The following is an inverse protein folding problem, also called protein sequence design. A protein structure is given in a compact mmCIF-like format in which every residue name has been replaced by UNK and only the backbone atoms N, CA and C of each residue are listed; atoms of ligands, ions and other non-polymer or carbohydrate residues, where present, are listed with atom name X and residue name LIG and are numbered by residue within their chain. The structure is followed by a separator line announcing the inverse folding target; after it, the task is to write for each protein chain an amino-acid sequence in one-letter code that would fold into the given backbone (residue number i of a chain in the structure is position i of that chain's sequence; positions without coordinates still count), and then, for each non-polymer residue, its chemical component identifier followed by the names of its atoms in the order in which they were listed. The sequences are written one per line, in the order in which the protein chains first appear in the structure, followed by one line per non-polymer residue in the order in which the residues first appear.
data_IF_219592634512
#
_entry.id   IF_219592634512
#
_cell.length_a   1.000
_cell.length_b   1.000
_cell.length_c   1.000
_cell.angle_alpha   90.00
_cell.angle_beta   90.00
_cell.angle_gamma   90.00
#
_symmetry.space_group_name_H-M   'P 1'
#
loop_
_entity.id
_entity.type
_entity.pdbx_description
1 polymer ?
#
# COMPACT_ATOMS: atom_id res chain seq x y z
N UNK A 1 7.91 -12.08 4.47
CA UNK A 1 6.69 -11.38 5.55
C UNK A 1 5.71 -12.66 5.39
N UNK A 2 4.65 -13.18 6.27
CA UNK A 2 3.60 -14.33 6.29
C UNK A 2 2.12 -13.69 5.88
N UNK A 3 1.36 -14.57 4.97
CA UNK A 3 0.08 -14.03 4.20
C UNK A 3 -0.46 -15.26 4.53
N UNK A 4 -1.88 -14.69 4.97
CA UNK A 4 -2.83 -15.64 5.43
C UNK A 4 -3.75 -15.97 4.01
N UNK A 5 -4.16 -17.41 3.97
CA UNK A 5 -5.43 -17.18 2.86
C UNK A 5 -6.56 -17.54 3.46
N UNK A 6 -7.68 -17.26 2.81
CA UNK A 6 -8.94 -17.25 3.04
C UNK A 6 -9.01 -18.75 3.42
N UNK A 7 -8.64 -20.00 2.85
CA UNK A 7 -8.53 -21.26 4.05
C UNK A 7 -7.96 -21.55 4.92
N UNK A 8 -7.75 -20.46 5.91
CA UNK A 8 -6.73 -20.76 6.60
C UNK A 8 -5.11 -21.25 6.83
N UNK A 9 -4.53 -20.89 5.24
CA UNK A 9 -3.00 -21.58 5.52
C UNK A 9 -2.20 -20.11 5.67
N UNK A 10 -0.76 -20.05 6.08
CA UNK A 10 -0.33 -19.27 6.29
C UNK A 10 1.46 -19.26 5.14
N UNK A 11 1.16 -18.32 4.44
CA UNK A 11 2.42 -19.06 3.98
C UNK A 11 3.63 -17.67 3.77
N UNK A 12 4.86 -18.02 3.75
CA UNK A 12 5.85 -17.20 3.82
C UNK A 12 6.51 -16.82 2.22
N UNK A 13 5.82 -15.24 1.99
CA UNK A 13 6.07 -14.79 1.08
C UNK A 13 7.61 -14.39 0.17
N UNK A 14 8.24 -14.53 1.40
CA UNK A 14 10.22 -14.75 0.48
C UNK A 14 10.25 -15.74 0.05
N UNK A 15 9.53 -17.26 -0.04
CA UNK A 15 9.53 -18.05 -0.51
C UNK A 15 8.51 -17.82 -2.21
N UNK A 16 8.07 -16.72 -2.05
CA UNK A 16 7.35 -17.02 -3.41
C UNK A 16 8.10 -16.29 -4.75
N UNK A 17 8.00 -16.83 -6.01
CA UNK A 17 8.81 -16.39 -7.25
C UNK A 17 7.94 -15.34 -7.81
N UNK A 18 6.75 -16.22 -7.89
CA UNK A 18 5.69 -14.97 -8.38
C UNK A 18 4.16 -15.65 -8.15
N UNK A 19 3.37 -14.71 -8.22
CA UNK A 19 1.93 -14.95 -8.46
C UNK A 19 0.88 -14.54 -9.44
N UNK A 20 0.04 -15.54 -10.21
CA UNK A 20 -0.85 -15.34 -10.86
C UNK A 20 -1.96 -15.38 -11.48
N UNK A 21 -2.27 -14.49 -11.98
CA UNK A 21 -4.17 -14.59 -11.67
C UNK A 21 -4.86 -15.63 -12.93
N UNK A 22 -5.56 -16.80 -12.27
CA UNK A 22 -6.08 -17.83 -13.39
C UNK A 22 -6.84 -16.39 -14.10
N UNK A 23 -6.84 -17.08 -15.76
CA UNK A 23 -7.80 -16.87 -16.39
C UNK A 23 -9.72 -16.66 -16.27
N UNK A 24 -9.95 -17.47 -14.82
CA UNK A 24 -11.38 -18.01 -14.78
C UNK A 24 -10.96 -18.68 -13.03
N UNK A 25 -12.12 -18.38 -12.43
CA UNK A 25 -12.19 -19.25 -11.15
C UNK A 25 -11.38 -18.44 -10.22
N UNK A 26 -11.83 -18.25 -9.05
CA UNK A 26 -11.23 -17.93 -7.69
C UNK A 26 -9.97 -18.50 -6.90
N UNK A 27 -8.77 -17.57 -6.57
CA UNK A 27 -7.71 -17.57 -6.30
C UNK A 27 -6.56 -17.09 -6.98
N UNK A 28 -5.27 -17.56 -6.98
CA UNK A 28 -3.91 -17.13 -7.45
C UNK A 28 -3.22 -18.49 -7.66
N UNK A 29 -2.00 -18.79 -8.81
CA UNK A 29 -1.28 -19.60 -8.83
C UNK A 29 0.21 -19.21 -8.36
N UNK A 30 0.45 -19.53 -7.16
CA UNK A 30 1.36 -18.83 -6.60
C UNK A 30 2.84 -20.36 -6.81
N UNK A 31 3.71 -19.21 -7.28
CA UNK A 31 4.88 -20.36 -7.66
C UNK A 31 5.68 -19.93 -6.79
N UNK A 32 6.72 -20.98 -6.20
CA UNK A 32 7.50 -20.76 -5.03
C UNK A 32 9.26 -20.73 -5.13
N UNK A 33 9.95 -20.91 -4.96
CA UNK A 33 11.43 -20.88 -5.01
C UNK A 33 11.67 -22.52 -5.27
N UNK A 34 10.99 -23.66 -4.56
CA UNK A 34 11.74 -24.66 -4.84
C UNK A 34 10.97 -25.34 -6.04
N UNK A 35 10.23 -24.59 -6.60
CA UNK A 35 9.33 -24.95 -8.36
C UNK A 35 8.16 -25.38 -7.99
N UNK A 36 7.36 -25.46 -6.95
CA UNK A 36 6.25 -26.10 -6.30
C UNK A 36 5.32 -24.65 -7.26
N UNK A 37 4.19 -25.35 -7.69
CA UNK A 37 3.05 -23.86 -8.25
C UNK A 37 1.86 -24.75 -7.89
N UNK A 38 1.54 -23.97 -6.72
CA UNK A 38 0.16 -24.28 -5.74
C UNK A 38 -1.00 -22.94 -6.44
N UNK A 39 -2.41 -23.37 -6.11
CA UNK A 39 -3.84 -22.81 -6.16
C UNK A 39 -4.31 -22.25 -4.53
N UNK A 40 -4.06 -20.71 -4.88
CA UNK A 40 -4.31 -20.08 -3.06
C UNK A 40 -5.20 -18.97 -3.01
N UNK A 41 -6.02 -19.29 -2.12
CA UNK A 41 -7.51 -18.30 -2.23
C UNK A 41 -6.61 -17.41 -1.24
N UNK A 42 -6.31 -16.26 -1.88
CA UNK A 42 -5.57 -14.91 -1.12
C UNK A 42 -6.93 -13.75 -1.39
N UNK A 43 -6.95 -13.19 0.08
CA UNK A 43 -7.65 -11.54 -0.17
C UNK A 43 -6.98 -10.99 -1.17
N UNK A 44 -7.80 -9.55 -1.72
CA UNK A 44 -7.09 -9.02 -2.63
C UNK A 44 -6.19 -8.08 -2.35
N UNK A 45 -6.41 -7.71 -0.60
CA UNK A 45 -5.14 -7.36 -0.36
C UNK A 45 -4.26 -7.44 -0.48
N UNK A 46 -4.22 -8.78 0.00
CA UNK A 46 -2.86 -9.35 -0.34
C UNK A 46 -2.28 -9.66 -1.60
N UNK A 47 -2.91 -9.77 -2.52
CA UNK A 47 -2.75 -9.72 -3.76
C UNK A 47 -1.65 -8.84 -4.21
N UNK A 48 -1.92 -7.48 -3.92
CA UNK A 48 -1.12 -6.68 -4.35
C UNK A 48 -0.04 -6.76 -3.86
N UNK A 49 0.57 -7.59 -3.03
CA UNK A 49 1.84 -7.82 -2.04
C UNK A 49 2.42 -8.85 -2.90
N UNK A 50 2.00 -9.57 -3.69
CA UNK A 50 2.01 -10.87 -4.50
C UNK A 50 2.54 -10.74 -6.02
N UNK A 51 1.40 -10.09 -6.63
CA UNK A 51 1.39 -9.52 -7.66
C UNK A 51 2.13 -8.29 -8.43
N UNK A 52 2.37 -8.49 -9.41
CA UNK A 52 2.97 -6.86 -9.97
C UNK A 52 4.47 -6.97 -10.67
N UNK A 53 4.82 -6.18 -12.22
CA UNK A 53 6.22 -6.27 -12.39
C UNK A 53 7.23 -4.97 -12.02
N UNK A 54 7.82 -5.17 -11.16
CA UNK A 54 8.54 -4.35 -10.41
C UNK A 54 9.47 -3.60 -11.76
N UNK A 55 9.36 -2.52 -11.56
CA UNK A 55 10.37 -1.87 -12.62
C UNK A 55 10.66 -0.53 -11.36
N UNK A 56 12.29 -0.59 -12.38
CA UNK A 56 13.13 0.67 -11.54
C UNK A 56 12.83 1.99 -11.63
N UNK A 57 13.13 2.53 -10.48
CA UNK A 57 12.53 4.15 -10.79
C UNK A 57 13.50 4.52 -10.79
N UNK A 58 13.06 5.41 -11.88
CA UNK A 58 14.39 7.06 -12.53
C UNK A 58 14.73 7.73 -10.93
N UNK A 59 15.84 8.32 -10.89
CA UNK A 59 16.47 8.98 -9.96
C UNK A 59 15.81 10.39 -9.61
N UNK A 60 15.58 10.50 -8.56
CA UNK A 60 14.71 11.96 -8.12
C UNK A 60 13.33 11.52 -7.59
N UNK A 61 12.72 10.46 -7.33
CA UNK A 61 11.58 9.98 -6.96
C UNK A 61 11.63 9.89 -5.35
N UNK A 62 10.78 10.05 -4.29
CA UNK A 62 10.22 10.36 -3.18
C UNK A 62 8.87 9.84 -2.64
N UNK A 63 8.58 9.32 -1.86
CA UNK A 63 7.12 8.82 -1.39
C UNK A 63 7.40 9.46 0.19
N UNK A 64 6.04 10.05 0.32
CA UNK A 64 6.15 10.43 1.47
C UNK A 64 4.49 9.54 2.23
N UNK A 65 4.75 9.09 3.48
CA UNK A 65 4.00 8.24 4.20
C UNK A 65 2.64 8.43 5.36
N UNK A 66 1.84 8.26 5.29
CA UNK A 66 1.28 8.77 6.46
C UNK A 66 -0.13 7.70 6.78
N UNK A 67 -0.43 7.26 8.10
CA UNK A 67 -1.07 6.44 8.74
C UNK A 67 -1.99 7.33 9.39
N UNK A 68 -3.54 6.83 8.23
CA UNK A 68 -4.43 8.27 9.45
C UNK A 68 -5.16 6.49 9.88
N UNK A 69 -5.27 6.84 11.71
CA UNK A 69 -5.94 5.88 12.53
C UNK A 69 -7.20 5.96 12.27
N UNK A 70 -7.72 4.34 12.45
CA UNK A 70 -9.24 4.57 12.56
C UNK A 70 -9.88 5.75 14.05
N UNK A 71 -11.03 5.80 13.89
CA UNK A 71 -11.60 6.55 14.66
C UNK A 71 -11.37 6.61 16.48
N UNK A 72 -11.55 5.25 16.49
CA UNK A 72 -11.36 5.10 18.17
C UNK A 72 -9.89 5.31 18.67
N UNK A 73 -9.10 5.30 17.53
CA UNK A 73 -7.46 5.78 17.94
C UNK A 73 -6.87 7.09 17.54
N UNK A 74 -7.95 7.73 17.06
CA UNK A 74 -7.41 8.82 16.22
C UNK A 74 -7.06 10.21 17.82
N UNK A 75 -7.01 9.72 18.78
CA UNK A 75 -6.52 10.92 19.61
C UNK A 75 -5.16 10.53 19.63
N UNK A 76 -4.43 9.46 18.80
CA UNK A 76 -2.81 9.38 18.12
C UNK A 76 -2.42 10.32 17.70
N UNK A 77 -2.78 10.98 16.64
CA UNK A 77 -2.78 11.58 15.40
C UNK A 77 -2.20 10.96 14.58
N UNK A 78 -2.05 11.41 13.26
CA UNK A 78 -1.35 10.72 12.54
C UNK A 78 -0.02 10.66 12.64
N UNK A 79 0.41 9.45 11.97
CA UNK A 79 2.06 9.09 12.14
C UNK A 79 2.42 9.24 10.97
N UNK A 80 3.75 10.11 10.46
CA UNK A 80 4.09 10.10 9.62
C UNK A 80 5.27 9.70 9.12
N UNK A 81 6.07 9.20 8.23
CA UNK A 81 7.32 8.57 7.99
C UNK A 81 7.86 9.31 7.23
N UNK A 82 9.00 10.09 7.52
CA UNK A 82 9.75 11.20 6.57
C UNK A 82 9.61 10.51 5.11
N UNK A 83 9.65 11.70 4.22
CA UNK A 83 10.10 11.41 2.96
C UNK A 83 11.41 10.62 2.40
N UNK A 84 11.18 9.54 1.57
CA UNK A 84 12.20 8.67 1.56
C UNK A 84 12.20 7.97 -0.06
N UNK A 85 13.44 7.98 -0.89
CA UNK A 85 13.73 7.54 -1.84
C UNK A 85 12.77 6.30 -2.61
N UNK A 86 12.22 6.34 -4.03
CA UNK A 86 11.99 5.95 -4.16
C UNK A 86 12.94 4.73 -5.28
N UNK A 87 13.43 3.55 -4.77
CA UNK A 87 14.31 2.58 -5.44
C UNK A 87 13.40 1.73 -6.74
N UNK A 88 11.84 1.54 -6.72
CA UNK A 88 11.00 1.34 -7.65
C UNK A 88 9.84 1.05 -7.24
N UNK A 89 9.32 0.82 -8.18
CA UNK A 89 7.56 0.90 -8.50
C UNK A 89 7.10 -0.63 -8.95
N UNK A 90 6.02 -1.12 -8.21
CA UNK A 90 5.16 -2.07 -8.36
C UNK A 90 4.00 -1.73 -9.17
N UNK A 91 4.15 -2.56 -10.44
CA UNK A 91 2.81 -1.67 -11.28
C UNK A 91 2.17 -2.91 -11.47
N UNK A 92 0.43 -3.16 -11.00
CA UNK A 92 -0.34 -4.28 -10.89
C UNK A 92 -1.37 -3.87 -12.26
N UNK A 93 -1.81 -4.45 -12.66
CA UNK A 93 -3.53 -5.01 -13.56
C UNK A 93 -4.25 -4.03 -13.03
N UNK A 94 -4.67 -4.08 -11.19
CA UNK A 94 -5.47 -4.11 -10.89
C UNK A 94 -5.41 -2.54 -10.16
N UNK A 95 -4.03 -2.47 -10.26
CA UNK A 95 -3.89 -0.61 -9.05
C UNK A 95 -4.33 0.44 -9.96
N UNK A 96 -4.80 1.02 -9.34
CA UNK A 96 -5.07 2.35 -10.49
C UNK A 96 -4.17 3.07 -10.68
N UNK A 97 -2.60 3.31 -9.50
CA UNK A 97 -1.46 3.75 -9.37
C UNK A 97 -0.31 2.69 -9.08
N UNK A 98 1.04 3.16 -10.18
CA UNK A 98 2.23 2.34 -9.58
C UNK A 98 2.22 2.16 -7.60
N UNK A 99 2.10 1.00 -7.02
CA UNK A 99 3.20 1.20 -5.16
C UNK A 99 4.93 1.40 -5.53
N UNK A 100 4.55 2.38 -4.83
CA UNK A 100 6.67 2.72 -5.39
C UNK A 100 7.31 2.13 -3.65
N UNK A 101 8.03 1.49 -4.30
CA UNK A 101 9.05 0.49 -3.14
C UNK A 101 10.19 1.60 -2.82
N UNK A 102 10.61 1.64 -1.33
CA UNK A 102 11.48 2.11 -0.83
C UNK A 102 12.89 0.94 -0.14
N UNK A 103 14.00 1.44 0.48
CA UNK A 103 14.62 0.55 1.04
C UNK A 103 14.09 -0.21 2.60
N UNK A 104 13.25 0.40 2.65
CA UNK A 104 12.34 -0.57 3.87
C UNK A 104 11.14 -1.36 3.66
N UNK A 105 11.19 -1.35 1.85
CA UNK A 105 9.77 -2.32 1.15
C UNK A 105 8.93 -1.51 0.66
N UNK A 106 7.85 -1.86 0.21
CA UNK A 106 6.49 -1.17 -0.53
C UNK A 106 5.83 -0.40 0.38
N UNK A 107 5.14 1.54 -0.40
CA UNK A 107 4.58 1.85 0.81
C UNK A 107 3.18 0.68 0.85
N UNK A 108 2.82 1.05 1.86
CA UNK A 108 1.19 0.71 2.57
C UNK A 108 0.26 1.23 2.39
N UNK A 109 -1.39 0.73 1.63
CA UNK A 109 -1.94 1.62 1.27
C UNK A 109 -3.55 0.74 2.45
N UNK A 110 -3.17 -0.06 2.93
CA UNK A 110 -3.57 -0.94 4.23
C UNK A 110 -3.89 -0.50 5.26
N UNK A 111 -4.59 -0.52 6.27
CA UNK A 111 -4.69 -0.57 7.77
C UNK A 111 -4.75 0.99 7.97
N UNK A 112 -5.38 1.99 7.03
CA UNK A 112 -4.86 3.50 7.46
C UNK A 112 -3.86 3.70 6.47
N UNK A 113 -2.87 3.46 5.98
CA UNK A 113 -1.70 3.75 5.66
C UNK A 113 -2.26 4.46 3.95
N UNK A 114 -1.39 5.64 3.45
CA UNK A 114 -1.82 6.23 2.12
C UNK A 114 -0.36 6.88 2.41
N UNK A 115 -0.20 7.42 0.61
CA UNK A 115 1.25 7.92 0.81
C UNK A 115 1.25 8.68 -0.64
N UNK A 116 2.02 9.91 -0.98
CA UNK A 116 2.38 10.47 -1.99
C UNK A 116 3.96 10.25 -2.74
N UNK A 117 3.40 10.30 -4.12
CA UNK A 117 4.98 10.44 -4.36
C UNK A 117 5.16 11.64 -5.40
N UNK A 118 6.80 11.68 -4.45
CA UNK A 118 6.96 12.84 -5.78
C UNK A 118 8.10 12.24 -7.13
N UNK A 119 7.77 13.20 -7.96
CA UNK A 119 8.53 13.38 -8.79
C UNK A 119 9.74 13.97 -9.22
N UNK A 120 10.78 14.01 -10.18
CA UNK A 120 11.74 15.08 -9.95
C UNK A 120 11.12 16.24 -10.51
N UNK A 121 9.91 16.61 -10.93
CA UNK A 121 9.71 17.73 -11.18
C UNK A 121 8.62 18.40 -10.26
N UNK A 122 9.11 17.64 -8.98
CA UNK A 122 8.60 18.75 -7.48
C UNK A 122 7.32 18.21 -7.07
N UNK A 123 6.16 17.90 -8.04
CA UNK A 123 4.76 17.81 -7.03
C UNK A 123 4.40 16.55 -6.66
N UNK A 124 4.14 16.73 -5.34
CA UNK A 124 3.42 15.37 -4.73
C UNK A 124 2.01 15.03 -5.16
N UNK A 125 1.93 13.53 -5.75
CA UNK A 125 1.32 12.94 -6.24
C UNK A 125 -0.13 11.94 -5.45
N UNK A 126 -0.51 12.57 -4.81
CA UNK A 126 -1.56 11.43 -3.75
C UNK A 126 -2.55 10.91 -4.42
N UNK A 127 -3.01 10.41 -3.32
CA UNK A 127 -4.36 9.50 -3.74
C UNK A 127 -5.77 10.18 -4.33
N UNK A 128 -5.99 11.21 -4.00
CA UNK A 128 -7.26 12.72 -4.10
C UNK A 128 -6.75 13.40 -4.94
N UNK A 129 -5.56 13.96 -4.91
CA UNK A 129 -4.85 14.99 -5.61
C UNK A 129 -3.39 15.41 -6.00
N UNK A 130 -3.19 16.72 -6.24
CA UNK A 130 -1.66 17.00 -6.73
C UNK A 130 -1.20 18.43 -5.73
N UNK A 131 -0.53 17.99 -4.89
CA UNK A 131 0.18 18.69 -3.74
C UNK A 131 1.53 19.56 -3.98
N UNK A 132 1.46 20.37 -3.61
CA UNK A 132 2.67 21.35 -3.44
C UNK A 132 3.94 20.81 -3.56
N UNK A 133 3.70 21.19 -1.75
CA UNK A 133 4.41 20.23 -0.69
C UNK A 133 4.06 18.92 0.10
N UNK A 134 5.17 18.32 0.53
CA UNK A 134 4.24 17.27 1.38
C UNK A 134 3.47 17.67 2.54
N UNK A 135 3.82 18.95 3.27
CA UNK A 135 3.13 19.07 4.35
C UNK A 135 1.56 19.53 4.12
N UNK A 136 1.48 20.06 2.67
CA UNK A 136 -0.14 19.40 1.84
C UNK A 136 -0.80 18.76 1.50
N UNK A 137 -0.19 17.80 1.52
CA UNK A 137 -0.51 16.51 1.79
C UNK A 137 -1.07 15.59 2.87
N UNK A 138 -0.13 16.04 3.99
CA UNK A 138 -0.39 15.80 5.27
C UNK A 138 -1.28 16.25 5.93
N UNK A 139 -1.56 17.93 5.60
CA UNK A 139 -2.67 18.69 6.06
C UNK A 139 -3.99 18.29 5.06
N UNK A 140 -4.03 17.39 4.01
CA UNK A 140 -5.08 16.69 3.59
C UNK A 140 -5.56 15.24 4.35
N UNK A 141 -4.57 14.66 5.07
CA UNK A 141 -4.60 13.81 5.90
C UNK A 141 -5.56 14.02 7.09
N UNK A 142 -4.88 15.21 7.46
CA UNK A 142 -5.62 15.73 8.75
C UNK A 142 -6.97 16.01 9.00
N UNK A 143 -7.49 16.71 7.44
CA UNK A 143 -9.10 17.29 7.29
C UNK A 143 -9.34 15.87 7.46
N UNK A 144 -9.31 14.82 6.66
CA UNK A 144 -9.49 13.07 6.45
C UNK A 144 -10.16 12.46 8.04
N UNK A 145 -9.16 12.94 8.82
CA UNK A 145 -9.33 11.82 9.78
C UNK A 145 -10.13 13.04 10.97
N UNK A 146 -10.18 14.39 10.55
CA UNK A 146 -11.17 14.96 11.33
C UNK A 146 -12.80 15.32 10.67
N UNK A 147 -13.25 14.68 9.67
CA UNK A 147 -14.19 14.57 8.67
C UNK A 147 -14.78 13.38 9.42
N UNK A 148 -13.33 12.51 9.64
CA UNK A 148 -14.28 11.37 10.07
C UNK A 148 -14.24 10.79 11.43
N UNK A 149 -14.06 11.60 12.52
CA UNK A 149 -14.62 12.09 13.62
C UNK A 149 -15.58 12.78 14.09
N UNK A 150 -15.68 13.87 12.69
CA UNK A 150 -17.19 14.22 12.79
C UNK A 150 -18.33 13.82 12.47
N UNK A 151 -18.34 12.46 11.58
CA UNK A 151 -18.78 11.69 11.13
C UNK A 151 -19.26 10.32 11.98
N UNK A 152 -18.40 10.04 12.68
CA UNK A 152 -18.63 9.33 13.95
C UNK A 152 -18.18 9.96 15.43
N UNK A 153 -18.99 10.76 15.76
CA UNK A 153 -19.04 11.32 17.19
C UNK A 153 -19.35 10.02 18.24
N UNK A 154 -18.50 10.07 18.94
CA UNK A 154 -18.19 8.89 20.37
C UNK A 154 -19.71 8.87 20.66
N UNK A 155 -20.42 8.38 20.42
CA UNK A 155 -21.39 8.18 21.69
C UNK A 155 -21.05 8.21 23.24
N UNK A 156 -21.00 9.14 23.60
CA UNK A 156 -20.57 9.85 25.12
C UNK A 156 -21.45 9.01 25.67
N UNK A 157 -21.23 7.82 26.19
CA UNK A 157 -21.37 7.46 27.80
C UNK A 157 -23.10 7.03 27.41
#
# INVERSE_FOLDING_TARGET
MFISTEDGRIINSTHVVSAEMPRGGAGFFVTFTDGRKERLLLAVADLEELCGTIVPAPTGYMVFEVHIPAAADAARGLLCLDPRPVIAFRVTDSAARPVPITAAGAASTSGGWTYAVRGPEGRWIGPDDDYERAADFKAACERQLADTLARHPRKAA
#
